data_IF_754731873951
#
_entry.id   IF_754731873951
#
_cell.length_a   1.000
_cell.length_b   1.000
_cell.length_c   1.000
_cell.angle_alpha   90.00
_cell.angle_beta   90.00
_cell.angle_gamma   90.00
#
_symmetry.space_group_name_H-M   'P 1'
#
loop_
_entity.id
_entity.type
_entity.pdbx_description
1 polymer ?
#
# COMPACT_ATOMS: atom_id res chain seq x y z
N UNK A 1 -15.05 5.78 19.21
CA UNK A 1 -14.01 4.99 18.69
C UNK A 1 -12.95 5.19 17.82
N UNK A 2 -12.38 6.04 17.94
CA UNK A 2 -11.15 7.01 17.43
C UNK A 2 -10.00 6.88 17.37
N UNK A 3 -9.20 6.72 18.82
CA UNK A 3 -8.36 6.20 19.45
C UNK A 3 -7.07 5.59 18.64
N UNK A 4 -7.37 4.88 18.21
CA UNK A 4 -6.88 3.86 17.86
C UNK A 4 -6.25 3.78 16.13
N UNK A 5 -6.87 5.19 15.68
CA UNK A 5 -6.31 5.56 13.74
C UNK A 5 -5.56 6.75 14.94
N UNK A 6 -5.95 7.47 15.08
CA UNK A 6 -5.08 8.43 15.34
C UNK A 6 -3.55 8.24 15.73
N UNK A 7 -3.86 7.01 16.97
CA UNK A 7 -2.34 6.70 17.07
C UNK A 7 -1.36 5.63 15.57
N UNK A 8 -2.35 5.24 14.41
CA UNK A 8 -1.63 4.75 13.72
C UNK A 8 -0.92 5.98 12.96
N UNK A 9 -1.82 7.29 13.22
CA UNK A 9 -1.41 8.40 12.09
C UNK A 9 -0.11 8.66 12.66
N UNK A 10 -0.27 8.44 14.13
CA UNK A 10 1.19 9.41 14.66
C UNK A 10 2.75 8.35 14.50
N UNK A 11 2.08 6.91 14.96
CA UNK A 11 3.42 5.94 14.82
C UNK A 11 3.66 6.12 13.11
N UNK A 12 2.91 6.38 11.89
CA UNK A 12 3.01 6.48 10.56
C UNK A 12 2.56 8.08 10.05
N UNK A 13 3.91 8.51 9.93
CA UNK A 13 3.30 10.09 9.60
C UNK A 13 3.24 10.47 8.34
N UNK A 14 2.84 9.56 7.23
CA UNK A 14 3.25 9.66 6.06
C UNK A 14 2.25 8.87 5.25
N UNK A 15 1.40 9.29 4.62
CA UNK A 15 0.75 8.84 3.63
C UNK A 15 0.81 7.04 3.21
N UNK A 16 0.02 6.35 3.38
CA UNK A 16 0.25 4.68 3.45
C UNK A 16 0.81 4.22 2.05
N UNK A 17 0.70 4.89 0.92
CA UNK A 17 1.21 4.84 -0.16
C UNK A 17 2.90 5.12 -0.32
N UNK A 18 3.27 6.43 0.12
CA UNK A 18 4.75 6.70 0.81
C UNK A 18 5.16 5.60 1.64
N UNK A 19 4.64 5.16 2.19
CA UNK A 19 4.94 4.12 4.04
C UNK A 19 4.98 2.87 2.76
N UNK A 20 4.27 2.67 2.18
CA UNK A 20 4.70 1.04 1.13
C UNK A 20 5.68 1.26 0.12
N UNK A 21 6.37 2.31 -0.38
CA UNK A 21 7.39 2.30 -0.93
C UNK A 21 8.59 2.26 -0.25
N UNK A 22 8.23 2.99 1.24
CA UNK A 22 9.49 2.97 2.05
C UNK A 22 9.85 1.69 2.61
N UNK A 23 8.94 0.30 2.67
CA UNK A 23 8.41 -0.91 3.14
C UNK A 23 9.18 -1.46 1.80
N UNK A 24 8.71 -1.35 1.12
CA UNK A 24 9.09 -2.27 -0.67
C UNK A 24 10.68 -1.80 -1.05
N UNK A 25 11.45 -0.47 -0.55
CA UNK A 25 12.77 -0.13 -0.84
C UNK A 25 13.30 -1.34 -0.01
N UNK A 26 13.25 -1.20 1.63
CA UNK A 26 14.02 -1.74 2.39
C UNK A 26 13.82 -2.89 3.18
N UNK A 27 12.55 -3.72 2.57
CA UNK A 27 12.34 -4.99 2.99
C UNK A 27 11.90 -5.65 1.09
N UNK A 28 12.32 -5.30 0.37
CA UNK A 28 12.07 -5.87 -1.06
C UNK A 28 11.78 -7.05 -1.32
N UNK A 29 12.67 -7.79 -0.81
CA UNK A 29 12.70 -9.54 -0.54
C UNK A 29 11.69 -10.46 -0.06
N UNK A 30 11.78 -9.48 1.44
CA UNK A 30 10.68 -10.25 2.59
C UNK A 30 8.77 -10.13 2.00
N UNK A 31 8.64 -11.31 2.77
CA UNK A 31 7.02 -11.53 2.37
C UNK A 31 6.35 -10.74 2.80
N UNK A 32 5.37 -10.31 2.22
CA UNK A 32 4.42 -9.07 2.59
C UNK A 32 3.14 -9.92 3.18
N UNK A 33 2.82 -10.86 2.00
CA UNK A 33 1.14 -11.03 1.83
C UNK A 33 1.26 -12.45 1.67
N UNK A 34 0.24 -12.97 2.04
CA UNK A 34 0.75 -14.71 1.80
C UNK A 34 -0.98 -14.90 1.74
N UNK A 35 -1.59 -15.44 0.60
CA UNK A 35 -2.81 -15.61 0.33
C UNK A 35 -3.29 -17.27 -0.25
N UNK A 36 -4.17 -17.67 -0.27
CA UNK A 36 -4.58 -18.76 -0.71
C UNK A 36 -3.51 -19.28 -2.65
N UNK A 37 -3.70 -18.32 -3.23
CA UNK A 37 -2.88 -18.28 -4.17
C UNK A 37 -1.29 -18.02 -4.42
N UNK A 38 -0.64 -17.63 -3.27
CA UNK A 38 0.58 -17.70 -3.32
C UNK A 38 1.55 -16.67 -1.95
N UNK A 39 2.61 -16.12 -2.23
CA UNK A 39 2.92 -15.20 -1.76
C UNK A 39 3.75 -13.90 -2.24
N UNK A 40 3.30 -12.72 -1.80
CA UNK A 40 4.09 -11.31 -2.45
C UNK A 40 5.03 -11.21 -1.78
N UNK A 41 5.95 -10.77 -2.01
CA UNK A 41 6.85 -9.93 -1.84
C UNK A 41 6.56 -8.10 -1.16
N UNK A 42 7.19 -7.49 -0.93
CA UNK A 42 7.13 -5.91 -0.67
C UNK A 42 7.23 -5.09 -1.59
N UNK A 43 8.54 -5.68 -3.02
CA UNK A 43 8.45 -5.35 -4.54
C UNK A 43 7.50 -5.68 -5.02
N UNK A 44 6.59 -7.13 -5.11
CA UNK A 44 6.35 -7.26 -5.79
C UNK A 44 4.47 -6.62 -5.63
N UNK A 45 4.40 -6.02 -4.35
CA UNK A 45 3.18 -5.66 -3.58
C UNK A 45 3.24 -4.30 -3.89
N UNK A 46 4.27 -3.18 -3.85
CA UNK A 46 4.43 -2.02 -4.38
C UNK A 46 3.86 -2.32 -5.93
N UNK A 47 4.79 -2.80 -6.60
CA UNK A 47 4.55 -2.70 -8.46
C UNK A 47 3.33 -3.05 -8.32
N UNK A 48 2.55 -3.72 -8.06
CA UNK A 48 1.19 -4.21 -8.18
C UNK A 48 0.33 -3.07 -7.85
N UNK A 49 0.34 -2.50 -6.59
CA UNK A 49 -0.52 -1.12 -6.48
C UNK A 49 -0.47 -0.20 -7.42
N UNK A 50 1.01 -0.05 -7.86
CA UNK A 50 1.02 1.27 -8.90
C UNK A 50 0.02 0.76 -9.86
N UNK A 51 0.58 -0.63 -10.98
CA UNK A 51 -0.59 -0.60 -11.87
C UNK A 51 -2.24 -0.61 -11.19
N UNK A 52 -2.75 -1.14 -10.35
CA UNK A 52 -3.73 -1.41 -9.90
C UNK A 52 -4.25 0.37 -10.30
N UNK A 53 -3.58 1.35 -9.21
CA UNK A 53 -4.11 2.87 -9.34
C UNK A 53 -3.93 2.98 -10.75
N UNK A 54 -2.55 3.28 -11.46
CA UNK A 54 -2.87 3.44 -13.22
C UNK A 54 -4.01 2.82 -13.73
N UNK A 55 -4.10 1.66 -13.57
CA UNK A 55 -5.72 0.67 -14.14
C UNK A 55 -7.09 1.53 -13.52
N UNK A 56 -7.17 1.51 -12.24
CA UNK A 56 -8.06 3.12 -12.09
C UNK A 56 -8.22 4.22 -12.10
N UNK A 57 -7.19 4.69 -12.46
CA UNK A 57 -6.89 5.83 -13.05
C UNK A 57 -7.37 6.02 -14.47
N UNK A 58 -6.91 4.79 -15.15
CA UNK A 58 -7.28 4.65 -16.81
C UNK A 58 -9.31 4.53 -16.89
N UNK A 59 -9.82 3.89 -15.54
CA UNK A 59 -11.23 4.37 -15.75
C UNK A 59 -11.57 5.26 -14.98
N UNK A 60 -11.47 6.48 -14.91
CA UNK A 60 -11.70 7.74 -14.32
C UNK A 60 -11.50 8.07 -12.82
N UNK A 61 -10.87 6.68 -12.17
CA UNK A 61 -11.09 7.30 -10.56
C UNK A 61 -10.10 8.56 -10.32
N UNK A 62 -10.61 9.11 -9.37
CA UNK A 62 -9.43 9.84 -8.83
C UNK A 62 -9.77 10.06 -7.60
N UNK A 63 -8.30 10.27 -7.02
CA UNK A 63 -8.21 10.58 -5.38
C UNK A 63 -9.38 11.19 -5.09
N UNK A 64 -10.36 11.30 -3.98
CA UNK A 64 -11.62 12.06 -3.67
C UNK A 64 -12.87 12.16 -4.17
N UNK A 65 -12.91 10.79 -4.97
CA UNK A 65 -14.24 10.60 -5.86
C UNK A 65 -15.04 10.13 -4.57
N UNK A 66 -16.34 10.79 -4.32
CA UNK A 66 -17.16 9.50 -3.51
C UNK A 66 -18.03 8.72 -4.12
#
# INVERSE_FOLDING_TARGET
MNSSFESLIEQYPLPIAEQLRHWAARYASRIAVVDAKGSLTYSALDARVDELAAGLSSLGLRSGSM
#
